data_IF_458100972614
#
_entry.id   IF_458100972614
#
_cell.length_a   1.000
_cell.length_b   1.000
_cell.length_c   1.000
_cell.angle_alpha   90.00
_cell.angle_beta   90.00
_cell.angle_gamma   90.00
#
_symmetry.space_group_name_H-M   'P 1'
#
loop_
_entity.id
_entity.type
_entity.pdbx_description
1 polymer ?
#
# COMPACT_ATOMS: atom_id res chain seq x y z
N UNK A 1 26.63 -10.77 5.86
CA UNK A 1 26.13 -9.54 5.56
C UNK A 1 26.16 -9.54 5.37
N UNK A 2 26.10 -10.04 5.42
CA UNK A 2 24.98 -9.11 5.15
C UNK A 2 24.77 -9.37 4.89
N UNK A 3 24.64 -9.14 5.45
CA UNK A 3 24.37 -8.89 5.01
C UNK A 3 24.08 -8.45 4.87
N UNK A 4 24.28 -9.10 4.71
CA UNK A 4 23.55 -8.50 4.52
C UNK A 4 23.24 -8.71 4.18
N UNK A 5 23.39 -8.85 4.79
CA UNK A 5 22.79 -8.07 3.91
C UNK A 5 22.02 -8.28 3.42
N UNK A 6 22.03 -8.09 3.02
CA UNK A 6 20.80 -7.84 2.79
C UNK A 6 20.53 -8.30 1.98
N UNK A 7 21.29 -7.86 1.58
CA UNK A 7 20.44 -8.03 0.89
C UNK A 7 20.30 -8.07 1.05
N UNK A 8 20.12 -7.84 0.78
CA UNK A 8 19.39 -7.47 0.26
C UNK A 8 18.93 -7.60 0.03
N UNK A 9 19.36 -7.43 0.04
CA UNK A 9 18.66 -7.13 -0.69
C UNK A 9 18.15 -6.89 -0.83
N UNK A 10 17.92 -7.31 -1.28
CA UNK A 10 17.67 -6.79 -1.63
C UNK A 10 16.97 -6.76 -2.46
N UNK A 11 17.07 -6.54 -2.45
CA UNK A 11 16.65 -5.92 -3.12
C UNK A 11 15.96 -5.22 -3.46
N UNK A 12 16.17 -4.90 -3.58
CA UNK A 12 15.66 -4.03 -4.06
C UNK A 12 15.39 -3.78 -3.99
N UNK A 13 15.81 -3.67 -3.95
CA UNK A 13 15.50 -2.68 -4.09
C UNK A 13 15.38 -2.42 -3.21
N UNK A 14 15.60 -2.39 -4.59
CA UNK A 14 15.57 -2.05 -3.93
C UNK A 14 14.98 -1.54 -2.78
N UNK A 15 15.39 -1.20 -2.97
CA UNK A 15 15.11 -0.93 -1.53
C UNK A 15 13.23 -0.83 -1.22
N UNK A 16 13.44 -1.79 -0.33
CA UNK A 16 11.78 -2.03 0.01
C UNK A 16 11.58 -1.53 0.85
N UNK A 17 10.48 -0.63 0.86
CA UNK A 17 9.85 -0.05 2.02
C UNK A 17 9.01 -1.47 2.62
N UNK A 18 8.66 -1.01 3.87
CA UNK A 18 7.78 -2.01 4.77
C UNK A 18 6.07 -1.95 4.23
N UNK A 19 5.46 -2.98 4.45
CA UNK A 19 4.35 -3.55 3.66
C UNK A 19 3.30 -1.88 4.76
N UNK A 20 2.50 -2.00 4.18
CA UNK A 20 1.40 -1.10 4.61
C UNK A 20 0.73 -1.91 5.34
N UNK A 21 0.86 -1.56 6.63
CA UNK A 21 -0.39 -2.49 7.91
C UNK A 21 -1.34 -1.73 8.69
N UNK A 22 -2.38 -2.36 9.31
CA UNK A 22 -2.51 -1.49 10.19
C UNK A 22 -2.13 -1.13 11.29
N UNK A 23 -1.06 -1.78 12.13
CA UNK A 23 -0.94 -1.12 12.92
C UNK A 23 0.08 -0.04 12.48
N UNK A 24 -0.16 0.64 11.51
CA UNK A 24 1.02 2.12 10.82
C UNK A 24 -0.22 2.87 11.56
N UNK A 25 -1.47 3.01 11.65
CA UNK A 25 -2.45 3.78 11.97
C UNK A 25 -2.46 3.98 13.57
N UNK A 26 -2.06 3.20 14.17
CA UNK A 26 -1.78 3.24 15.66
C UNK A 26 -4.15 2.50 16.77
N UNK A 27 -3.92 2.55 17.41
CA UNK A 27 -4.66 2.64 17.77
C UNK A 27 -6.48 2.98 17.43
N UNK A 28 -5.94 4.62 16.85
CA UNK A 28 -7.09 4.85 16.30
C UNK A 28 -8.09 4.25 14.94
N UNK A 29 -7.05 3.62 14.61
CA UNK A 29 -7.20 2.88 13.12
C UNK A 29 -8.13 3.63 12.18
N UNK A 30 -7.69 5.01 11.98
CA UNK A 30 -7.71 5.90 11.28
C UNK A 30 -6.36 6.71 10.51
N UNK A 31 -6.59 7.09 9.56
CA UNK A 31 -5.23 8.24 8.93
C UNK A 31 -5.74 8.73 7.48
N UNK A 32 -4.81 8.90 7.26
CA UNK A 32 -4.25 9.43 5.86
C UNK A 32 -2.67 8.91 5.26
N UNK A 33 -3.17 8.39 3.76
CA UNK A 33 -2.32 8.13 3.03
C UNK A 33 -1.93 8.70 1.66
N UNK A 34 -0.60 8.97 1.74
CA UNK A 34 -0.21 10.29 0.53
C UNK A 34 -0.01 9.20 -0.26
N UNK A 35 -0.16 9.49 -1.82
CA UNK A 35 0.47 8.31 -2.64
C UNK A 35 1.24 8.97 -3.29
N UNK A 36 2.32 8.46 -3.61
CA UNK A 36 3.30 9.05 -4.17
C UNK A 36 3.48 9.57 -5.60
N UNK A 37 2.43 8.54 -6.52
CA UNK A 37 2.32 8.58 -7.50
C UNK A 37 3.48 7.44 -8.44
N UNK A 38 4.13 6.75 -7.59
CA UNK A 38 4.49 5.15 -8.52
C UNK A 38 3.70 4.05 -7.74
N UNK A 39 4.22 2.74 -8.63
CA UNK A 39 3.34 2.06 -8.35
C UNK A 39 4.42 0.94 -9.57
N UNK A 40 4.29 -0.57 -9.08
CA UNK A 40 4.70 -1.11 -9.56
C UNK A 40 3.44 -2.80 -9.72
N UNK A 41 3.44 -3.50 -10.97
CA UNK A 41 2.45 -4.78 -11.22
C UNK A 41 3.09 -5.72 -9.59
N UNK A 42 1.77 -5.87 -9.41
CA UNK A 42 1.81 -7.50 -8.62
C UNK A 42 1.20 -8.57 -8.94
N UNK A 43 2.00 -9.26 -9.17
CA UNK A 43 1.41 -10.19 -9.82
C UNK A 43 1.00 -11.95 -8.53
N UNK A 44 0.50 -12.35 -8.30
CA UNK A 44 0.42 -13.47 -7.23
C UNK A 44 -0.49 -14.58 -7.25
N UNK A 45 -0.65 -15.78 -6.37
CA UNK A 45 -1.05 -16.74 -6.55
C UNK A 45 -2.64 -16.41 -6.37
N UNK A 46 -2.72 -15.43 -5.11
CA UNK A 46 -3.99 -14.87 -4.73
C UNK A 46 -4.84 -13.62 -4.71
N UNK A 47 -4.12 -12.96 -6.79
CA UNK A 47 -4.99 -12.05 -7.65
C UNK A 47 -3.38 -11.04 -7.99
N UNK A 48 -3.71 -10.18 -9.19
CA UNK A 48 -3.30 -9.12 -9.51
C UNK A 48 -3.50 -8.16 -8.94
N UNK A 49 -2.57 -7.42 -8.63
CA UNK A 49 -2.83 -6.19 -8.21
C UNK A 49 -1.55 -5.04 -8.80
N UNK A 50 -1.25 -3.91 -7.69
CA UNK A 50 -0.60 -3.09 -7.93
C UNK A 50 0.28 -2.78 -6.33
N UNK A 51 0.97 -1.89 -6.43
CA UNK A 51 1.47 -2.02 -5.72
C UNK A 51 2.31 -0.71 -5.08
N UNK A 52 1.32 0.29 -4.32
CA UNK A 52 1.62 1.70 -4.49
C UNK A 52 2.50 2.00 -3.51
N UNK A 53 3.56 3.07 -3.82
CA UNK A 53 4.34 3.60 -2.65
C UNK A 53 4.10 4.87 -2.31
N UNK A 54 4.01 4.92 -0.60
CA UNK A 54 3.11 6.00 -0.41
C UNK A 54 3.39 5.97 1.00
N UNK A 55 3.21 7.55 1.70
CA UNK A 55 3.63 8.21 2.98
C UNK A 55 2.93 8.01 4.06
N UNK A 56 2.78 7.48 5.51
CA UNK A 56 2.10 7.82 6.37
C UNK A 56 3.08 8.47 7.52
N UNK A 57 2.46 9.68 7.86
CA UNK A 57 3.27 10.12 8.99
C UNK A 57 4.41 10.67 9.07
N UNK A 58 4.82 10.72 7.46
CA UNK A 58 5.89 10.63 7.33
C UNK A 58 6.82 9.74 7.15
N UNK A 59 6.25 8.63 7.45
CA UNK A 59 6.58 7.13 6.42
C UNK A 59 6.68 6.65 5.61
N UNK A 60 7.26 5.94 4.84
CA UNK A 60 7.54 5.37 3.26
C UNK A 60 6.48 4.01 3.89
N UNK A 61 6.02 3.43 3.04
CA UNK A 61 5.08 1.99 3.19
C UNK A 61 4.83 1.93 1.43
N UNK A 62 4.87 0.20 1.32
CA UNK A 62 4.41 -0.42 -0.04
C UNK A 62 3.04 -0.71 0.28
N UNK A 63 1.95 -0.32 -0.73
CA UNK A 63 0.38 -0.81 -0.10
C UNK A 63 0.26 -1.64 -1.13
N UNK A 64 -0.19 -2.74 -1.03
CA UNK A 64 -0.73 -3.68 -2.15
C UNK A 64 -2.26 -3.18 -2.06
N UNK A 65 -2.19 -3.40 -3.39
CA UNK A 65 -4.03 -2.89 -3.83
C UNK A 65 -4.61 -3.76 -5.04
N UNK A 66 -5.42 -4.91 -4.49
CA UNK A 66 -5.79 -5.87 -5.75
C UNK A 66 -6.35 -5.44 -6.52
N UNK A 67 -6.50 -5.56 -7.70
CA UNK A 67 -7.83 -5.17 -8.96
C UNK A 67 -9.39 -5.68 -8.49
N UNK A 68 -9.04 -6.73 -7.72
CA UNK A 68 -10.64 -7.01 -7.61
C UNK A 68 -11.34 -6.59 -5.95
N UNK A 69 -9.92 -5.96 -5.32
CA UNK A 69 -10.55 -5.22 -3.91
C UNK A 69 -11.46 -4.27 -3.86
N UNK A 70 -12.42 -3.75 -3.21
CA UNK A 70 -12.81 -2.36 -2.94
C UNK A 70 -11.97 -0.94 -3.03
N UNK A 71 -10.81 -1.52 -2.68
CA UNK A 71 -9.48 -0.45 -2.22
C UNK A 71 -9.24 -0.23 -3.99
N UNK A 72 -9.08 -0.88 -4.30
CA UNK A 72 -8.75 -0.51 -5.86
C UNK A 72 -9.79 0.42 -6.87
N UNK A 73 -10.96 -0.21 -6.45
CA UNK A 73 -12.58 0.61 -7.52
C UNK A 73 -12.58 2.31 -6.50
N UNK A 74 -12.74 2.40 -5.34
CA UNK A 74 -12.57 3.52 -4.60
C UNK A 74 -11.45 4.30 -5.70
N UNK A 75 -9.87 3.81 -5.08
CA UNK A 75 -9.01 4.45 -5.93
C UNK A 75 -9.17 5.02 -7.41
N UNK A 76 -9.63 4.06 -8.08
CA UNK A 76 -9.91 4.26 -9.57
C UNK A 76 -11.01 5.78 -9.60
N UNK A 77 -12.19 5.17 -8.91
CA UNK A 77 -12.73 6.17 -8.32
C UNK A 77 -11.99 7.60 -8.23
N UNK A 78 -11.25 7.93 -7.80
CA UNK A 78 -11.18 9.17 -6.97
C UNK A 78 -9.92 9.86 -8.06
N UNK A 79 -9.21 8.80 -8.44
CA UNK A 79 -7.91 9.12 -9.56
C UNK A 79 -8.22 8.85 -10.44
N UNK A 80 -8.66 8.01 -11.28
CA UNK A 80 -8.95 8.42 -12.42
C UNK A 80 -8.39 6.66 -13.21
N UNK A 81 -8.26 6.59 -14.53
CA UNK A 81 -7.94 5.39 -15.19
C UNK A 81 -6.24 4.97 -15.19
N UNK A 82 -5.22 5.74 -14.80
CA UNK A 82 -4.07 5.77 -14.78
C UNK A 82 -3.64 5.70 -13.58
N UNK A 83 -3.30 4.30 -13.32
CA UNK A 83 -2.50 4.59 -12.01
C UNK A 83 -1.10 5.15 -11.65
N UNK A 84 -0.65 5.34 -12.86
CA UNK A 84 0.97 5.49 -12.72
C UNK A 84 0.79 7.34 -12.08
N UNK A 85 -0.15 8.12 -12.37
CA UNK A 85 -0.53 9.11 -11.92
C UNK A 85 -1.33 9.34 -10.73
N UNK A 86 -1.77 8.48 -9.73
CA UNK A 86 -2.81 8.35 -8.31
C UNK A 86 -0.94 9.06 -7.85
N UNK A 87 -1.79 10.29 -6.93
CA UNK A 87 -0.86 10.80 -6.34
C UNK A 87 -1.65 11.54 -5.03
N UNK A 88 -1.41 11.57 -3.66
CA UNK A 88 -2.30 12.87 -3.25
C UNK A 88 -3.09 11.77 -2.05
N UNK A 89 -3.37 12.82 -1.44
CA UNK A 89 -3.94 11.75 0.45
C UNK A 89 -4.80 11.17 -0.06
N UNK A 90 -5.59 10.08 0.56
CA UNK A 90 -6.03 9.08 0.59
C UNK A 90 -7.10 8.98 2.20
N UNK A 91 -8.35 9.50 2.64
CA UNK A 91 -8.96 9.08 4.11
C UNK A 91 -8.87 7.29 4.06
N UNK A 92 -8.49 6.68 5.05
CA UNK A 92 -8.62 5.02 4.86
C UNK A 92 -8.41 5.07 6.87
N UNK A 93 -9.65 3.61 6.82
CA UNK A 93 -9.65 2.86 8.37
C UNK A 93 -9.09 1.74 8.31
N UNK A 94 -8.86 1.08 9.25
CA UNK A 94 -8.27 -0.38 9.97
C UNK A 94 -10.39 -0.75 9.98
N UNK A 95 -10.11 -1.68 9.17
CA UNK A 95 -11.41 -2.62 8.97
C UNK A 95 -10.95 -3.96 9.22
N UNK A 96 -12.50 -4.74 9.54
CA UNK A 96 -11.47 -6.28 9.96
C UNK A 96 -12.72 -7.03 8.98
N UNK A 97 -12.04 -8.16 8.91
CA UNK A 97 -12.91 -9.27 7.47
C UNK A 97 -12.52 -10.66 7.49
N UNK A 98 -13.77 -10.98 8.39
CA UNK A 98 -13.34 -12.81 8.79
C UNK A 98 -11.98 -13.08 9.97
N UNK A 99 -11.88 -11.92 10.98
CA UNK A 99 -10.87 -11.94 11.79
C UNK A 99 -9.81 -11.47 11.12
N UNK A 100 -9.68 -10.74 10.28
CA UNK A 100 -8.33 -10.00 9.98
C UNK A 100 -8.50 -8.85 9.45
N UNK A 101 -7.21 -7.81 10.35
CA UNK A 101 -7.68 -6.12 10.02
C UNK A 101 -7.10 -5.85 8.31
N UNK A 102 -7.62 -4.95 8.01
CA UNK A 102 -6.58 -4.66 7.03
C UNK A 102 -7.27 -3.25 6.28
N UNK A 103 -6.08 -2.28 5.80
CA UNK A 103 -6.44 -0.75 5.35
C UNK A 103 -7.50 -0.80 4.78
N UNK A 104 -8.76 0.08 4.68
CA UNK A 104 -9.45 0.17 3.49
C UNK A 104 -9.89 1.69 3.45
N UNK A 105 -10.03 2.09 2.31
CA UNK A 105 -10.26 3.47 1.66
C UNK A 105 -11.76 3.49 1.86
N UNK A 106 -11.99 4.86 2.43
CA UNK A 106 -13.12 5.60 2.81
C UNK A 106 -13.58 6.24 1.92
#
# INVERSE_FOLDING_TARGET
MGLIRKPENDNGGTDYNPWLTPEAFGESGKGTVNLLGTMRASTSEFGEGIILDVKVNGSLFSWTVKYSSGNYSKLHKRFGDSEEKWKGPVRVEVKEYLGKEYVAVV
#
